data_IF_870991187617
#
_entry.id   IF_870991187617
#
_cell.length_a   1.000
_cell.length_b   1.000
_cell.length_c   1.000
_cell.angle_alpha   90.00
_cell.angle_beta   90.00
_cell.angle_gamma   90.00
#
_symmetry.space_group_name_H-M   'P 1'
#
loop_
_entity.id
_entity.type
_entity.pdbx_description
1 polymer ?
#
# COMPACT_ATOMS: atom_id res chain seq x y z
N UNK A 1 13.92 -10.46 -28.16
CA UNK A 1 12.91 -9.48 -27.47
C UNK A 1 13.36 -8.12 -27.98
N UNK A 2 12.38 -7.09 -28.08
CA UNK A 2 12.48 -5.54 -29.17
C UNK A 2 12.78 -4.69 -28.07
N UNK A 3 13.17 -4.28 -28.14
CA UNK A 3 14.13 -2.72 -26.89
C UNK A 3 12.83 -1.83 -27.32
N UNK A 4 11.43 -1.59 -27.77
CA UNK A 4 10.79 -0.50 -27.81
C UNK A 4 9.62 -0.50 -27.37
N UNK A 5 9.13 -1.89 -26.30
CA UNK A 5 7.80 -1.36 -25.72
C UNK A 5 8.39 -0.72 -24.20
N UNK A 6 7.62 0.41 -23.90
CA UNK A 6 8.06 0.86 -22.36
C UNK A 6 7.82 -0.24 -22.02
N UNK A 7 8.27 -1.07 -20.55
CA UNK A 7 8.05 -2.28 -19.60
C UNK A 7 7.05 -1.05 -18.93
N UNK A 8 5.54 -1.50 -18.68
CA UNK A 8 5.10 -0.94 -17.66
C UNK A 8 5.15 -1.28 -16.43
N UNK A 9 5.10 -0.07 -15.47
CA UNK A 9 5.28 -0.24 -13.86
C UNK A 9 4.50 -1.39 -13.25
N UNK A 10 4.71 -2.46 -13.05
CA UNK A 10 3.65 -3.24 -12.71
C UNK A 10 3.91 -3.51 -11.08
N UNK A 11 2.74 -2.75 -10.93
CA UNK A 11 1.96 -2.79 -9.31
C UNK A 11 1.24 -4.16 -9.61
N UNK A 12 1.74 -4.80 -9.14
CA UNK A 12 0.93 -6.18 -8.90
C UNK A 12 -0.04 -6.34 -7.57
N UNK A 13 -0.04 -4.97 -6.95
CA UNK A 13 -0.85 -4.89 -5.76
C UNK A 13 -1.90 -4.42 -5.77
N UNK A 14 -2.98 -4.80 -5.83
CA UNK A 14 -4.49 -4.14 -5.68
C UNK A 14 -5.09 -4.42 -4.21
N UNK A 15 -5.79 -3.87 -3.13
CA UNK A 15 -6.46 -3.98 -1.94
C UNK A 15 -7.37 -2.92 -1.59
N UNK A 16 -8.36 -3.59 -0.73
CA UNK A 16 -8.87 -3.18 0.10
C UNK A 16 -9.16 -1.80 0.69
N UNK A 17 -9.53 -0.90 0.85
CA UNK A 17 -9.18 0.46 2.07
C UNK A 17 -10.04 -0.21 3.48
N UNK A 18 -8.95 -0.40 4.68
CA UNK A 18 -9.67 -0.87 5.95
C UNK A 18 -9.78 0.63 6.86
N UNK A 19 -9.18 1.31 6.76
CA UNK A 19 -9.23 2.56 7.56
C UNK A 19 -9.01 3.65 6.87
N UNK A 20 -9.48 4.91 7.28
CA UNK A 20 -8.51 6.26 7.53
C UNK A 20 -7.41 6.47 7.93
N UNK A 21 -6.61 6.84 7.83
CA UNK A 21 -5.39 7.55 8.62
C UNK A 21 -5.32 9.14 8.83
N UNK A 22 -5.45 9.07 10.72
CA UNK A 22 -5.57 10.43 10.75
C UNK A 22 -4.11 11.41 11.41
N UNK A 23 -4.22 12.54 10.84
CA UNK A 23 -3.16 13.43 11.61
C UNK A 23 -3.70 13.80 12.53
N UNK A 24 -2.50 15.22 13.06
CA UNK A 24 -2.56 15.95 14.34
C UNK A 24 -4.41 16.82 13.92
N UNK A 25 -4.89 16.65 14.99
CA UNK A 25 -6.09 17.31 15.36
C UNK A 25 -7.61 16.38 14.42
N UNK A 26 -7.13 14.85 14.04
CA UNK A 26 -8.03 14.25 13.61
C UNK A 26 -8.29 14.27 12.09
N UNK A 27 -7.51 15.30 11.37
CA UNK A 27 -7.64 15.70 9.58
C UNK A 27 -6.95 14.53 9.34
N UNK A 28 -7.86 13.84 8.36
CA UNK A 28 -7.74 12.36 7.63
C UNK A 28 -6.28 13.03 6.36
N UNK A 29 -5.43 12.38 6.83
CA UNK A 29 -4.26 12.65 5.66
C UNK A 29 -3.96 11.47 4.98
N UNK A 30 -4.83 10.39 4.81
CA UNK A 30 -4.36 9.07 3.95
C UNK A 30 -5.20 7.68 4.64
N UNK A 31 -5.14 6.30 3.66
CA UNK A 31 -5.82 5.56 3.90
C UNK A 31 -4.89 4.78 4.50
N UNK A 32 -5.34 3.16 5.33
CA UNK A 32 -4.59 1.93 4.74
C UNK A 32 -5.35 1.05 3.94
N UNK A 33 -4.85 0.35 3.52
CA UNK A 33 -4.81 -0.82 2.29
C UNK A 33 -4.53 -2.41 2.80
N UNK A 34 -5.61 -3.40 2.90
CA UNK A 34 -5.36 -4.23 2.90
C UNK A 34 -4.06 -5.23 2.91
N UNK A 35 -3.66 -5.06 1.63
CA UNK A 35 -2.00 -5.75 0.95
C UNK A 35 -1.38 -4.39 1.23
N UNK A 36 0.37 -4.93 1.60
CA UNK A 36 1.40 -4.28 1.82
C UNK A 36 1.86 -3.69 0.69
N UNK A 37 2.38 -2.13 1.62
CA UNK A 37 3.66 -2.45 -0.11
C UNK A 37 4.94 -3.36 -0.18
N UNK A 38 5.28 -3.61 -1.32
CA UNK A 38 6.39 -4.13 -1.69
C UNK A 38 7.32 -3.23 -1.60
N UNK A 39 8.57 -3.63 -1.61
CA UNK A 39 10.00 -2.85 -1.64
C UNK A 39 10.27 -3.05 -3.21
N UNK A 40 10.30 -1.13 -3.27
CA UNK A 40 10.31 -0.73 -4.56
C UNK A 40 9.12 0.34 -5.19
N UNK A 41 8.20 -0.54 -4.32
CA UNK A 41 6.27 -0.15 -4.87
C UNK A 41 6.10 1.61 -3.88
N UNK A 42 7.23 2.14 -3.67
CA UNK A 42 7.12 3.18 -3.12
C UNK A 42 6.36 4.07 -3.98
N UNK A 43 5.29 5.53 -3.66
CA UNK A 43 5.00 6.32 -5.11
C UNK A 43 4.07 5.40 -5.84
N UNK A 44 3.74 4.28 -5.69
CA UNK A 44 2.53 3.56 -6.55
C UNK A 44 0.89 3.95 -6.29
N UNK A 45 0.70 4.72 -7.30
CA UNK A 45 -0.88 4.47 -7.44
C UNK A 45 -1.41 3.60 -6.84
N UNK A 46 -2.88 4.33 -5.66
CA UNK A 46 -3.92 3.68 -5.28
C UNK A 46 -4.99 4.16 -6.07
N UNK A 47 -5.71 2.90 -6.76
CA UNK A 47 -6.60 3.83 -8.22
C UNK A 47 -8.16 3.53 -7.38
N UNK A 48 -9.32 4.11 -7.69
CA UNK A 48 -10.81 3.87 -6.95
C UNK A 48 -11.39 3.09 -8.23
N UNK A 49 -12.81 2.98 -8.11
CA UNK A 49 -12.83 1.58 -9.15
C UNK A 49 -13.42 2.06 -10.77
N UNK A 50 -13.20 3.89 -10.98
CA UNK A 50 -13.06 4.35 -11.99
C UNK A 50 -11.65 4.44 -12.62
N UNK A 51 -10.83 4.04 -12.30
CA UNK A 51 -9.05 3.92 -12.42
C UNK A 51 -8.41 5.52 -12.47
N UNK A 52 -9.11 6.09 -11.56
CA UNK A 52 -8.64 7.57 -10.79
C UNK A 52 -7.47 7.15 -9.84
N UNK A 53 -6.73 7.93 -9.90
CA UNK A 53 -5.60 8.01 -8.78
C UNK A 53 -6.31 8.56 -7.52
N UNK A 54 -6.72 7.93 -6.22
CA UNK A 54 -7.34 7.69 -5.23
C UNK A 54 -6.27 8.62 -3.65
N UNK A 55 -4.76 7.72 -4.13
CA UNK A 55 -3.71 7.88 -2.96
C UNK A 55 -2.41 7.56 -3.36
N UNK A 56 -1.41 8.02 -3.00
CA UNK A 56 -0.37 7.27 -3.38
C UNK A 56 0.41 6.63 -2.11
N UNK A 57 0.90 5.21 -2.22
CA UNK A 57 1.49 4.24 -1.35
C UNK A 57 3.06 4.85 -1.08
N UNK A 58 3.26 5.15 0.57
CA UNK A 58 4.04 5.68 1.29
C UNK A 58 4.56 4.85 1.87
N UNK A 59 4.08 3.36 2.24
CA UNK A 59 4.73 2.79 3.59
C UNK A 59 4.30 1.77 3.82
N UNK A 60 4.20 0.72 4.76
CA UNK A 60 3.69 -0.99 5.03
C UNK A 60 3.65 -0.57 6.62
N UNK A 61 2.72 -0.98 7.37
CA UNK A 61 2.89 -0.84 8.87
C UNK A 61 2.46 -2.76 8.84
N UNK A 62 3.01 -2.49 9.86
CA UNK A 62 2.65 -4.17 11.12
C UNK A 62 2.06 -4.52 12.10
N UNK A 63 0.52 -4.87 11.59
CA UNK A 63 0.35 -5.08 13.38
C UNK A 63 0.41 -6.65 13.72
N UNK A 64 0.78 -6.46 14.91
CA UNK A 64 0.90 -7.67 15.97
C UNK A 64 -0.15 -8.08 16.14
N UNK A 65 -0.88 -9.56 15.51
CA UNK A 65 -1.98 -9.65 15.88
C UNK A 65 -2.00 -10.47 17.10
N UNK A 66 -0.89 -10.61 18.34
CA UNK A 66 -1.06 -10.99 19.58
C UNK A 66 -1.43 -12.52 19.61
N UNK A 67 -0.50 -13.04 18.73
CA UNK A 67 -0.66 -14.47 18.77
C UNK A 67 0.63 -15.44 18.16
N UNK A 68 0.69 -16.23 18.85
CA UNK A 68 1.84 -17.22 18.23
C UNK A 68 1.41 -18.47 17.45
N UNK A 69 1.83 -18.92 16.46
CA UNK A 69 1.60 -20.07 15.43
C UNK A 69 2.62 -20.63 16.15
N UNK A 70 2.75 -22.00 16.21
CA UNK A 70 3.27 -23.47 16.43
C UNK A 70 2.70 -24.78 15.47
N UNK A 71 3.25 -24.51 14.60
CA UNK A 71 2.39 -26.15 13.85
C UNK A 71 3.80 -26.57 12.98
N UNK A 72 3.13 -27.73 12.51
CA UNK A 72 3.62 -28.24 11.78
C UNK A 72 3.43 -28.14 10.11
N UNK A 73 4.01 -27.44 8.70
CA UNK A 73 3.75 -27.23 7.30
C UNK A 73 4.55 -27.68 6.67
N UNK A 74 4.07 -28.15 5.29
CA UNK A 74 4.51 -28.41 4.28
C UNK A 74 5.15 -27.51 3.41
N UNK A 75 6.36 -26.93 3.58
CA UNK A 75 7.12 -26.35 2.65
C UNK A 75 8.22 -27.16 1.30
N UNK A 76 8.02 -26.57 0.13
CA UNK A 76 8.14 -27.50 -1.10
C UNK A 76 8.34 -29.22 -0.66
N UNK A 77 7.67 -29.35 -0.18
CA UNK A 77 7.58 -30.72 0.12
C UNK A 77 7.86 -31.62 1.24
N UNK A 78 8.63 -30.55 2.16
CA UNK A 78 9.24 -31.36 3.04
C UNK A 78 8.31 -31.01 4.51
N UNK A 79 8.54 -31.79 5.54
CA UNK A 79 8.22 -31.38 6.34
C UNK A 79 8.93 -30.32 7.47
N UNK A 80 7.95 -29.26 8.05
CA UNK A 80 8.69 -28.16 8.52
C UNK A 80 8.26 -27.93 9.88
N UNK A 81 8.68 -27.81 11.29
CA UNK A 81 8.04 -27.00 12.38
C UNK A 81 8.12 -25.71 12.50
N UNK A 82 6.84 -25.16 12.24
CA UNK A 82 6.95 -23.22 11.99
C UNK A 82 6.83 -22.73 13.47
N UNK A 83 7.44 -21.77 13.96
CA UNK A 83 7.29 -20.77 14.94
C UNK A 83 7.33 -19.59 15.25
N UNK A 84 6.15 -18.98 15.28
CA UNK A 84 6.63 -17.30 14.18
C UNK A 84 5.39 -16.51 15.40
N UNK A 85 5.43 -15.64 15.13
CA UNK A 85 4.45 -14.26 15.77
C UNK A 85 4.03 -13.80 14.64
N UNK A 86 2.32 -14.00 15.02
CA UNK A 86 1.37 -13.38 13.40
C UNK A 86 1.41 -11.93 13.66
N UNK A 87 1.76 -11.69 12.46
CA UNK A 87 1.79 -10.11 11.75
C UNK A 87 1.01 -10.00 10.52
N UNK A 88 0.03 -8.73 10.84
CA UNK A 88 -0.83 -8.21 9.49
C UNK A 88 0.50 -7.44 8.55
N UNK A 89 0.30 -7.00 7.31
CA UNK A 89 1.43 -6.55 6.61
C UNK A 89 -0.07 -5.67 5.64
N UNK A 90 0.21 -4.23 6.08
CA UNK A 90 -1.10 -3.17 5.74
C UNK A 90 -0.31 -2.27 4.59
N UNK A 91 -0.86 -1.71 3.87
CA UNK A 91 0.11 -0.53 2.98
C UNK A 91 -0.73 0.51 3.53
N UNK A 92 -0.45 1.70 3.79
CA UNK A 92 -0.52 3.13 3.78
C UNK A 92 -0.66 4.05 2.74
N UNK A 93 -1.66 4.74 2.22
CA UNK A 93 -1.34 5.64 1.04
C UNK A 93 -1.75 7.00 1.74
N UNK A 94 -1.12 8.29 1.21
CA UNK A 94 -1.06 9.71 1.34
C UNK A 94 -2.14 9.30 0.03
N UNK A 95 -3.84 10.61 0.42
CA UNK A 95 -4.99 10.84 0.07
C UNK A 95 -4.73 11.84 -0.39
N UNK A 96 -5.15 11.43 -2.11
CA UNK A 96 -5.28 12.44 -3.34
C UNK A 96 -5.74 13.44 -2.99
N UNK A 97 -6.17 14.28 -2.07
CA UNK A 97 -6.77 15.42 -1.33
C UNK A 97 -5.49 16.63 -1.23
N UNK A 98 -4.61 15.39 -0.44
CA UNK A 98 -3.19 16.12 0.23
C UNK A 98 -1.98 16.16 -0.70
N UNK A 99 -1.92 15.81 -1.26
CA UNK A 99 -1.47 15.74 -3.12
C UNK A 99 -2.32 16.82 -3.45
N UNK A 100 -2.62 17.27 -3.94
CA UNK A 100 -3.33 17.97 -4.72
C UNK A 100 -3.00 19.69 -3.93
N UNK A 101 -3.98 19.38 -2.15
CA UNK A 101 -3.13 20.77 -1.33
C UNK A 101 -1.54 20.69 -1.42
N UNK A 102 -0.76 20.24 -1.59
CA UNK A 102 0.40 20.69 -1.58
C UNK A 102 0.99 20.59 -3.22
N UNK A 103 0.85 20.38 -3.89
CA UNK A 103 0.90 20.98 -5.18
C UNK A 103 0.21 22.31 -5.60
N UNK A 104 -0.86 22.33 -4.90
CA UNK A 104 -1.28 23.94 -5.12
C UNK A 104 -0.81 24.52 -4.07
N UNK A 105 -0.17 24.55 -2.90
CA UNK A 105 0.78 25.18 -2.24
C UNK A 105 2.23 25.70 -2.77
N UNK A 106 2.68 24.91 -4.21
CA UNK A 106 3.69 24.78 -4.43
C UNK A 106 3.53 25.57 -5.66
N UNK A 107 2.52 25.82 -6.40
CA UNK A 107 2.15 26.79 -7.93
C UNK A 107 2.41 25.37 -8.69
N UNK A 108 2.48 23.82 -8.57
CA UNK A 108 2.42 22.69 -9.12
C UNK A 108 1.23 23.36 -10.01
N UNK A 109 1.00 23.03 -11.25
CA UNK A 109 -0.17 22.82 -12.22
C UNK A 109 -0.35 21.29 -12.29
N UNK A 110 -1.87 20.85 -12.01
CA UNK A 110 -2.59 19.40 -12.58
C UNK A 110 -3.99 19.87 -13.10
N UNK A 111 -4.30 19.15 -13.82
CA UNK A 111 -5.65 18.98 -14.41
C UNK A 111 -6.98 18.44 -13.42
N UNK A 112 -7.35 19.34 -12.85
CA UNK A 112 -8.83 18.72 -11.95
C UNK A 112 -9.90 17.75 -12.55
N UNK A 113 -9.81 16.59 -12.33
CA UNK A 113 -11.05 15.82 -12.60
C UNK A 113 -12.48 15.73 -11.97
#
# INVERSE_FOLDING_TARGET
MDERTPKSSEFPIDGMVTRHLLGPRGSVFGFEMSTPGLRGQSGGPAFDPDTKVWGVQYGTNHLDLDFDVDQEVYRSGIKKKVKDSAFLHVGHCVHVDILKAFMTQHGVKFPEA
#
